data_IF_938009149916
#
_entry.id   IF_938009149916
#
_cell.length_a   1.000
_cell.length_b   1.000
_cell.length_c   1.000
_cell.angle_alpha   90.00
_cell.angle_beta   90.00
_cell.angle_gamma   90.00
#
_symmetry.space_group_name_H-M   'P 1'
#
loop_
_entity.id
_entity.type
_entity.pdbx_description
1 polymer ?
#
# COMPACT_ATOMS: atom_id res chain seq x y z
N UNK A 1 -2.50 -3.72 6.96
CA UNK A 1 -3.22 -4.12 6.03
C UNK A 1 -3.57 -4.92 4.93
N UNK A 2 -4.90 -6.01 4.98
CA UNK A 2 -4.70 -6.48 3.49
C UNK A 2 -6.10 -6.61 3.07
N UNK A 3 -6.17 -6.16 1.96
CA UNK A 3 -7.62 -5.85 1.01
C UNK A 3 -7.19 -6.46 -0.43
N UNK A 4 -8.72 -7.49 -0.37
CA UNK A 4 -8.50 -8.32 -1.80
C UNK A 4 -9.97 -8.09 -2.75
N UNK A 5 -9.31 -8.16 -3.68
CA UNK A 5 -10.10 -7.67 -4.88
C UNK A 5 -10.33 -8.36 -5.72
N UNK A 6 -11.59 -9.02 -6.56
CA UNK A 6 -11.97 -9.88 -7.22
C UNK A 6 -12.46 -9.11 -8.57
N UNK A 7 -11.83 -8.87 -9.49
CA UNK A 7 -12.42 -8.90 -11.03
C UNK A 7 -12.71 -7.15 -10.96
N UNK A 8 -11.37 -6.54 -10.66
CA UNK A 8 -11.58 -4.75 -10.59
C UNK A 8 -12.19 -4.14 -11.93
N UNK A 9 -12.52 -3.27 -11.78
CA UNK A 9 -13.72 -2.75 -13.59
C UNK A 9 -12.28 -1.73 -13.67
N UNK A 10 -11.57 -1.40 -13.40
CA UNK A 10 -10.23 0.02 -13.79
C UNK A 10 -9.01 -0.91 -13.37
N UNK A 11 -7.60 -0.11 -14.04
CA UNK A 11 -6.80 -0.32 -14.05
C UNK A 11 -6.00 -0.30 -12.25
N UNK A 12 -5.42 -1.05 -11.83
CA UNK A 12 -5.10 -0.53 -10.03
C UNK A 12 -4.37 0.85 -10.33
N UNK A 13 -3.66 0.58 -11.15
CA UNK A 13 -2.38 2.03 -11.48
C UNK A 13 -3.39 3.42 -11.28
N UNK A 14 -4.37 3.51 -11.96
CA UNK A 14 -5.34 4.47 -12.52
C UNK A 14 -6.15 4.72 -11.05
N UNK A 15 -6.51 3.73 -10.44
CA UNK A 15 -7.49 4.02 -9.34
C UNK A 15 -6.43 4.41 -8.23
N UNK A 16 -5.37 4.05 -7.81
CA UNK A 16 -4.37 4.23 -6.90
C UNK A 16 -3.55 5.79 -7.35
N UNK A 17 -3.22 6.29 -8.35
CA UNK A 17 -3.14 7.65 -9.09
C UNK A 17 -4.17 8.69 -8.36
N UNK A 18 -5.57 8.01 -8.80
CA UNK A 18 -6.44 8.58 -8.13
C UNK A 18 -7.18 9.19 -6.81
N UNK A 19 -6.47 8.21 -5.79
CA UNK A 19 -5.96 8.19 -4.32
C UNK A 19 -4.96 9.05 -3.95
N UNK A 20 -3.82 9.25 -4.77
CA UNK A 20 -3.01 10.27 -4.51
C UNK A 20 -1.62 9.22 -4.26
N UNK A 21 -1.80 8.08 -4.58
CA UNK A 21 -0.46 7.29 -4.58
C UNK A 21 0.47 7.54 -5.70
N UNK A 22 1.67 7.40 -5.78
CA UNK A 22 2.52 7.29 -6.70
C UNK A 22 3.01 6.10 -6.85
N UNK A 23 2.86 6.08 -8.15
CA UNK A 23 3.76 4.18 -8.71
C UNK A 23 5.12 4.49 -8.74
N UNK A 24 5.49 3.21 -7.84
CA UNK A 24 6.93 3.48 -7.81
C UNK A 24 7.68 2.65 -8.34
N UNK A 25 7.07 1.30 -8.73
CA UNK A 25 7.70 0.05 -9.41
C UNK A 25 6.82 -0.90 -10.00
N UNK A 26 6.49 -1.80 -11.06
CA UNK A 26 6.19 -2.92 -11.06
C UNK A 26 6.91 -4.12 -11.49
N UNK A 27 6.83 -5.27 -10.41
CA UNK A 27 7.99 -6.28 -10.83
C UNK A 27 6.73 -7.86 -11.49
N UNK A 28 6.65 -7.84 -12.34
CA UNK A 28 5.97 -8.90 -13.33
C UNK A 28 4.33 -8.93 -12.78
N UNK A 29 4.07 -9.34 -11.63
CA UNK A 29 2.30 -9.43 -11.35
C UNK A 29 2.53 -8.49 -9.88
N UNK A 30 3.55 -8.26 -9.46
CA UNK A 30 3.98 -6.97 -7.97
C UNK A 30 3.72 -5.74 -8.54
N UNK A 31 2.94 -4.69 -7.97
CA UNK A 31 3.11 -3.51 -7.99
C UNK A 31 3.51 -2.70 -6.76
N UNK A 32 4.49 -1.50 -6.99
CA UNK A 32 4.54 -1.11 -5.17
C UNK A 32 4.22 0.65 -5.40
N UNK A 33 3.30 1.07 -4.68
CA UNK A 33 2.79 2.49 -4.73
C UNK A 33 2.94 3.19 -3.27
N UNK A 34 3.62 4.26 -3.40
CA UNK A 34 3.69 5.01 -2.47
C UNK A 34 3.11 6.49 -2.27
N UNK A 35 2.91 7.01 -1.05
CA UNK A 35 2.21 8.21 -0.80
C UNK A 35 2.74 8.83 0.61
N UNK A 36 3.88 9.83 0.28
CA UNK A 36 4.61 10.51 1.10
C UNK A 36 3.74 11.53 2.35
N UNK A 37 3.19 11.56 3.72
CA UNK A 37 2.47 12.00 4.28
C UNK A 37 3.39 13.38 4.77
N UNK A 38 5.08 13.56 4.74
CA UNK A 38 5.38 14.29 5.23
C UNK A 38 6.83 14.53 3.73
N UNK A 39 7.39 16.04 4.06
CA UNK A 39 8.46 16.14 3.12
C UNK A 39 9.60 15.76 3.23
N UNK A 40 9.93 15.13 4.22
CA UNK A 40 11.18 14.51 4.68
C UNK A 40 11.14 12.79 4.10
N UNK A 41 9.76 12.76 3.18
CA UNK A 41 9.72 11.34 2.51
C UNK A 41 8.89 10.12 3.91
N UNK A 42 8.91 10.59 4.61
CA UNK A 42 8.37 9.64 5.97
C UNK A 42 7.91 10.42 7.07
N UNK A 43 6.82 9.72 7.48
CA UNK A 43 6.12 8.85 7.55
C UNK A 43 5.06 8.77 5.99
N UNK A 44 5.21 7.35 5.23
CA UNK A 44 4.49 7.40 4.08
C UNK A 44 3.62 5.84 4.11
N UNK A 45 2.68 5.89 3.03
CA UNK A 45 1.91 4.78 3.15
C UNK A 45 2.58 3.93 1.91
N UNK A 46 2.70 3.15 2.46
CA UNK A 46 3.25 1.54 1.32
C UNK A 46 2.09 0.78 0.61
N UNK A 47 1.67 0.84 -0.42
CA UNK A 47 0.49 -0.49 -1.13
C UNK A 47 1.56 -1.59 -1.84
N UNK A 48 1.60 -2.95 -1.39
CA UNK A 48 1.83 -3.83 -2.50
C UNK A 48 0.61 -4.49 -3.34
N UNK A 49 0.83 -4.19 -4.55
CA UNK A 49 -0.35 -5.07 -5.36
C UNK A 49 0.12 -5.86 -5.49
N UNK A 50 -0.50 -7.17 -5.88
CA UNK A 50 -0.35 -8.51 -6.22
C UNK A 50 -1.25 -9.13 -6.93
N UNK A 51 -1.16 -9.62 -8.17
CA UNK A 51 -2.27 -10.06 -9.05
C UNK A 51 -2.12 -11.62 -9.19
N UNK A 52 -3.02 -12.40 -8.29
CA UNK A 52 -3.11 -13.57 -8.55
C UNK A 52 -4.56 -14.08 -9.06
N UNK A 53 -4.45 -15.14 -10.26
CA UNK A 53 -5.78 -15.77 -10.39
C UNK A 53 -6.69 -14.71 -11.22
N UNK A 54 -6.37 -13.47 -11.83
CA UNK A 54 -7.65 -12.26 -11.89
C UNK A 54 -7.92 -11.85 -10.94
N UNK A 55 -7.64 -11.80 -9.85
CA UNK A 55 -8.32 -11.40 -8.29
C UNK A 55 -6.28 -10.10 -7.80
N UNK A 56 -6.83 -9.45 -7.28
CA UNK A 56 -5.53 -8.40 -6.62
C UNK A 56 -5.84 -7.98 -5.40
N UNK A 57 -4.78 -8.19 -4.59
CA UNK A 57 -4.23 -8.28 -3.46
C UNK A 57 -3.52 -7.01 -3.31
N UNK A 58 -4.00 -6.13 -2.16
CA UNK A 58 -3.45 -4.78 -1.84
C UNK A 58 -3.23 -5.10 -0.43
N UNK A 59 -1.65 -5.04 -0.22
CA UNK A 59 -1.26 -4.89 1.34
C UNK A 59 -0.61 -3.04 1.61
N UNK A 60 -1.61 -2.63 2.16
CA UNK A 60 -1.37 -1.34 2.54
C UNK A 60 -0.23 -1.30 4.07
N UNK A 61 0.74 -0.85 4.01
CA UNK A 61 1.53 -0.88 5.31
C UNK A 61 1.93 0.47 5.24
N UNK A 62 2.22 1.39 6.98
CA UNK A 62 2.51 2.73 7.39
C UNK A 62 4.14 2.80 7.50
N UNK A 63 5.10 3.26 6.51
CA UNK A 63 6.26 3.40 6.49
C UNK A 63 7.03 4.36 7.81
N UNK A 64 6.78 4.70 9.09
CA UNK A 64 7.71 5.64 9.83
C UNK A 64 8.92 6.18 9.70
N UNK A 65 10.02 5.24 9.00
CA UNK A 65 11.32 5.51 8.62
C UNK A 65 11.87 4.96 7.60
N UNK A 66 12.83 5.60 6.95
CA UNK A 66 13.67 4.70 5.89
C UNK A 66 14.15 3.45 6.65
N UNK A 67 13.81 2.04 6.01
CA UNK A 67 14.22 0.93 6.55
C UNK A 67 15.52 1.10 6.17
N UNK A 68 17.03 1.03 7.28
CA UNK A 68 17.69 0.68 6.72
C UNK A 68 18.04 -0.66 6.53
N UNK A 69 18.19 -1.80 5.52
CA UNK A 69 18.41 -3.07 5.91
C UNK A 69 19.85 -3.39 5.86
N UNK A 70 19.81 -3.51 7.71
CA UNK A 70 20.72 -3.62 8.69
C UNK A 70 19.90 -5.05 9.12
N UNK A 71 20.94 -6.30 9.35
CA UNK A 71 20.59 -7.27 9.81
C UNK A 71 20.22 -7.07 11.42
N UNK A 72 19.04 -6.65 11.74
CA UNK A 72 18.50 -7.26 13.22
C UNK A 72 17.12 -7.02 12.80
N UNK A 73 16.66 -8.05 13.52
CA UNK A 73 15.46 -7.81 14.38
C UNK A 73 14.00 -7.54 13.86
N UNK A 74 13.33 -8.97 13.40
CA UNK A 74 12.32 -8.98 13.28
C UNK A 74 10.78 -8.37 14.79
N UNK A 75 11.03 -6.82 14.94
CA UNK A 75 9.91 -6.42 15.94
C UNK A 75 8.79 -5.85 15.05
N UNK A 76 8.13 -6.49 14.49
CA UNK A 76 6.82 -6.62 14.45
C UNK A 76 6.38 -6.25 16.13
N UNK A 77 4.85 -5.66 16.46
CA UNK A 77 4.39 -5.08 15.41
C UNK A 77 3.08 -3.94 16.36
N UNK A 78 3.49 -2.83 15.89
CA UNK A 78 1.87 -2.34 16.53
C UNK A 78 1.62 -0.90 15.18
N UNK A 79 1.77 -1.34 14.17
CA UNK A 79 1.72 0.04 13.32
C UNK A 79 0.70 -0.30 11.96
N UNK A 80 1.13 -1.69 11.76
CA UNK A 80 -0.07 -2.31 10.83
C UNK A 80 -1.53 -2.71 11.15
N UNK A 81 -1.98 -2.62 12.42
CA UNK A 81 -3.41 -2.02 12.95
C UNK A 81 -3.63 -0.76 13.60
N UNK A 82 -2.49 0.24 13.17
CA UNK A 82 -2.99 1.67 13.75
C UNK A 82 -4.08 2.32 13.07
N UNK A 83 -5.03 2.72 13.76
CA UNK A 83 -6.18 3.98 13.18
C UNK A 83 -5.72 4.49 12.23
N UNK A 84 -4.58 4.87 11.82
CA UNK A 84 -4.42 5.75 10.49
C UNK A 84 -3.86 4.70 9.37
N UNK A 85 -3.99 3.25 9.76
CA UNK A 85 -3.72 2.66 8.71
C UNK A 85 -5.50 2.25 8.16
N UNK A 86 -5.94 2.14 8.98
CA UNK A 86 -7.64 1.50 8.89
C UNK A 86 -8.14 2.94 8.21
N UNK A 87 -7.93 4.18 8.60
CA UNK A 87 -8.94 5.20 7.60
C UNK A 87 -8.40 5.02 6.66
N UNK A 88 -6.88 4.89 6.31
CA UNK A 88 -6.74 4.95 4.91
C UNK A 88 -6.90 3.47 4.00
N UNK A 89 -7.04 2.35 4.42
CA UNK A 89 -7.82 1.55 4.30
C UNK A 89 -9.20 1.73 3.84
N UNK A 90 -10.04 2.16 4.33
CA UNK A 90 -11.35 2.42 4.43
C UNK A 90 -11.52 3.86 3.15
N UNK A 91 -10.63 4.78 3.41
CA UNK A 91 -10.99 5.55 1.98
C UNK A 91 -10.12 4.91 0.78
N UNK A 92 -9.47 4.05 0.64
CA UNK A 92 -9.19 3.12 -0.04
C UNK A 92 -10.22 2.55 -0.99
N UNK A 93 -10.67 1.55 0.17
CA UNK A 93 -11.72 0.89 -0.62
C UNK A 93 -13.07 1.99 -0.96
N UNK A 94 -13.19 2.92 -0.69
CA UNK A 94 -14.42 3.79 -1.45
C UNK A 94 -14.08 4.27 -2.86
N UNK A 95 -12.67 4.18 -3.06
CA UNK A 95 -11.57 4.85 -4.38
C UNK A 95 -12.44 3.12 -5.28
N UNK A 96 -12.19 2.07 -4.36
CA UNK A 96 -12.23 1.11 -5.15
C UNK A 96 -14.00 -0.11 -5.38
N UNK A 97 -14.41 0.92 -4.81
CA UNK A 97 -16.20 0.74 -4.94
C UNK A 97 -16.61 0.80 -6.14
#
# INVERSE_FOLDING_TARGET
MKIRIESPKENMVTLLRRAGYIFQRKDENKMSFIRPLASSGYPRFHIYTEVIGGSFTLNLHLDQKKQTYGTATRHHGEYEDSDLVKEETDRIKKFLG
#
